data_IF_945541452677
#
_entry.id   IF_945541452677
#
_cell.length_a   1.000
_cell.length_b   1.000
_cell.length_c   1.000
_cell.angle_alpha   90.00
_cell.angle_beta   90.00
_cell.angle_gamma   90.00
#
_symmetry.space_group_name_H-M   'P 1'
#
loop_
_entity.id
_entity.type
_entity.pdbx_description
1 polymer ?
#
# COMPACT_ATOMS: atom_id res chain seq x y z
N UNK A 1 -2.08 20.22 0.81
CA UNK A 1 -2.32 18.66 1.26
C UNK A 1 -1.44 18.69 -0.33
N UNK A 2 -0.06 17.96 0.55
CA UNK A 2 1.16 18.25 0.13
C UNK A 2 1.99 16.55 -0.26
N UNK A 3 2.20 16.06 -1.73
CA UNK A 3 2.58 14.67 -2.04
C UNK A 3 3.54 14.05 -0.64
N UNK A 4 3.01 12.96 -0.59
CA UNK A 4 3.98 11.96 0.35
C UNK A 4 4.90 11.80 0.01
N UNK A 5 5.80 12.21 1.00
CA UNK A 5 7.34 11.56 0.98
C UNK A 5 7.74 10.55 0.67
N UNK A 6 8.85 9.99 -0.14
CA UNK A 6 8.84 8.70 -0.35
C UNK A 6 9.37 7.82 0.86
N UNK A 7 9.65 8.72 1.87
CA UNK A 7 9.99 8.18 3.41
C UNK A 7 8.24 7.38 4.22
N UNK A 8 7.29 7.97 3.60
CA UNK A 8 5.92 8.18 3.70
C UNK A 8 5.52 7.20 2.68
N UNK A 9 5.57 6.69 2.07
CA UNK A 9 5.40 5.97 1.18
C UNK A 9 5.99 4.41 1.30
N UNK A 10 7.42 4.31 1.61
CA UNK A 10 7.86 2.74 2.15
C UNK A 10 7.43 2.90 3.38
N UNK A 11 7.22 3.52 4.37
CA UNK A 11 6.39 3.16 5.70
C UNK A 11 5.23 2.23 5.23
N UNK A 12 4.29 3.39 4.55
CA UNK A 12 3.13 2.38 4.15
C UNK A 12 3.28 1.51 3.76
N UNK A 13 4.55 0.85 2.57
CA UNK A 13 4.44 -0.59 2.23
C UNK A 13 4.98 -1.44 3.10
N UNK A 14 5.79 -1.14 3.66
CA UNK A 14 6.52 -2.15 5.53
C UNK A 14 5.07 -2.17 5.97
N UNK A 15 4.12 -1.23 6.56
CA UNK A 15 3.04 -1.78 7.32
C UNK A 15 1.90 -2.85 6.71
N UNK A 16 1.63 -2.27 5.08
CA UNK A 16 0.87 -3.22 4.46
C UNK A 16 1.46 -4.33 4.10
N UNK A 17 2.84 -4.63 4.16
CA UNK A 17 3.34 -6.42 4.06
C UNK A 17 3.41 -7.20 6.03
N UNK A 18 3.68 -5.85 6.44
CA UNK A 18 3.17 -6.51 8.38
C UNK A 18 1.95 -7.16 8.66
N UNK A 19 1.11 -5.96 7.79
CA UNK A 19 -0.28 -6.95 7.93
C UNK A 19 -0.37 -8.11 7.46
N UNK A 20 0.01 -8.07 6.04
CA UNK A 20 0.07 -9.24 5.34
C UNK A 20 0.04 -10.50 5.90
N UNK A 21 0.73 -10.51 7.21
CA UNK A 21 1.53 -11.46 7.90
C UNK A 21 0.48 -11.81 9.35
N UNK A 22 -0.52 -11.01 9.66
CA UNK A 22 -1.64 -11.45 10.19
C UNK A 22 -2.96 -11.80 9.88
N UNK A 23 -2.92 -12.46 8.32
CA UNK A 23 -4.18 -12.50 7.83
C UNK A 23 -4.22 -14.20 8.43
N UNK A 24 -4.92 -14.96 8.73
CA UNK A 24 -4.70 -15.84 9.19
C UNK A 24 -5.97 -16.83 7.69
N UNK A 25 -6.76 -16.21 6.77
CA UNK A 25 -7.91 -16.60 6.30
C UNK A 25 -7.84 -16.22 4.65
N UNK A 26 -6.07 -15.66 4.74
CA UNK A 26 -5.88 -14.92 2.90
C UNK A 26 -4.54 -16.19 2.94
N UNK A 27 -3.95 -15.84 1.73
CA UNK A 27 -3.13 -16.59 1.08
C UNK A 27 -1.90 -15.33 1.36
N UNK A 28 -0.92 -15.17 2.24
CA UNK A 28 -0.24 -14.52 2.84
C UNK A 28 0.69 -14.08 1.77
N UNK A 29 1.40 -15.10 0.45
CA UNK A 29 2.01 -14.68 -0.20
C UNK A 29 1.44 -13.91 -1.62
N UNK A 30 0.13 -14.72 -1.77
CA UNK A 30 -0.59 -14.06 -2.64
C UNK A 30 -1.19 -12.03 -2.46
N UNK A 31 -1.14 -12.22 -1.19
CA UNK A 31 -1.63 -11.28 -0.60
C UNK A 31 0.29 -9.97 -1.02
N UNK A 32 1.39 -10.56 -0.58
CA UNK A 32 2.44 -9.87 -0.50
C UNK A 32 2.64 -9.11 -2.11
N UNK A 33 2.39 -10.28 -2.69
CA UNK A 33 2.86 -10.40 -4.80
C UNK A 33 1.96 -8.86 -4.99
N UNK A 34 0.74 -9.38 -4.35
CA UNK A 34 -0.60 -8.22 -4.75
C UNK A 34 0.24 -6.99 -4.29
N UNK A 35 0.45 -6.40 -3.29
CA UNK A 35 1.20 -5.15 -2.66
C UNK A 35 2.12 -5.28 -3.43
N UNK A 36 3.16 -5.77 -3.80
CA UNK A 36 4.40 -5.69 -4.59
C UNK A 36 3.73 -5.30 -6.12
N UNK A 37 3.21 -6.22 -6.58
CA UNK A 37 2.64 -5.69 -7.69
C UNK A 37 2.24 -4.39 -7.92
N UNK A 38 1.46 -3.84 -7.20
CA UNK A 38 0.41 -2.53 -7.00
C UNK A 38 1.79 -1.25 -6.60
N UNK A 39 2.71 -1.48 -6.17
CA UNK A 39 3.62 -0.42 -5.93
C UNK A 39 4.62 -0.03 -7.03
N UNK A 40 5.03 -1.65 -7.47
CA UNK A 40 6.07 -1.78 -8.78
C UNK A 40 5.59 -1.45 -9.99
N UNK A 41 3.65 -1.08 -9.87
CA UNK A 41 3.26 -0.69 -11.36
C UNK A 41 3.22 1.08 -11.50
N UNK A 42 3.16 1.18 -10.26
CA UNK A 42 3.34 2.80 -9.63
C UNK A 42 4.72 3.44 -9.26
N UNK A 43 5.63 2.47 -9.47
CA UNK A 43 6.72 3.32 -9.14
C UNK A 43 7.28 4.17 -9.87
N UNK A 44 6.84 4.06 -11.04
CA UNK A 44 7.04 5.76 -11.95
C UNK A 44 6.14 6.55 -12.25
N UNK A 45 5.35 6.50 -11.26
CA UNK A 45 3.65 7.48 -11.33
C UNK A 45 4.46 8.95 -10.65
N UNK A 46 4.71 9.98 -11.32
CA UNK A 46 4.87 11.00 -11.27
C UNK A 46 3.76 12.38 -11.29
N UNK A 47 2.82 11.77 -11.35
CA UNK A 47 1.37 12.22 -11.42
C UNK A 47 1.20 12.72 -9.59
N UNK A 48 1.73 13.58 -8.92
CA UNK A 48 1.31 14.01 -7.46
C UNK A 48 0.41 13.80 -7.02
N UNK A 49 -1.00 13.92 -7.58
CA UNK A 49 -2.49 14.07 -7.19
C UNK A 49 -2.77 12.19 -7.52
N UNK A 50 -2.07 11.71 -7.84
CA UNK A 50 -2.57 10.31 -8.22
C UNK A 50 -1.54 9.23 -7.16
N UNK A 51 -0.59 9.96 -6.86
CA UNK A 51 0.73 9.20 -5.44
C UNK A 51 -0.27 9.89 -4.43
N UNK A 52 -0.87 10.91 -4.42
CA UNK A 52 -1.76 11.08 -3.27
C UNK A 52 -2.71 9.80 -2.62
N UNK A 53 -3.31 10.25 -4.32
CA UNK A 53 -4.99 8.92 -4.24
C UNK A 53 -4.38 7.79 -3.59
N UNK A 54 -3.36 7.54 -4.14
CA UNK A 54 -3.41 5.85 -3.67
C UNK A 54 -2.73 5.72 -2.46
N UNK A 55 -1.74 6.81 -1.99
CA UNK A 55 -1.12 6.86 -0.77
C UNK A 55 -2.37 6.60 0.57
N UNK A 56 -3.14 7.60 -0.04
CA UNK A 56 -4.45 7.87 0.99
C UNK A 56 -5.39 6.64 1.03
N UNK A 57 -5.72 5.84 -0.41
CA UNK A 57 -5.89 4.40 -0.66
C UNK A 57 -5.17 3.21 0.60
N UNK A 58 -4.47 3.61 0.49
CA UNK A 58 -3.36 2.30 1.44
C UNK A 58 -4.01 2.46 3.00
N UNK A 59 -3.60 3.69 3.42
CA UNK A 59 -3.73 3.94 4.75
C UNK A 59 -5.08 4.23 5.32
N UNK A 60 -5.87 4.06 4.75
CA UNK A 60 -7.75 4.18 4.39
C UNK A 60 -7.94 2.46 4.48
N UNK A 61 -7.14 1.46 3.43
CA UNK A 61 -6.91 0.33 3.60
C UNK A 61 -5.95 -0.38 5.30
N UNK A 62 -5.24 -0.05 5.16
CA UNK A 62 -4.43 -0.32 7.02
C UNK A 62 -5.33 0.09 8.01
N UNK A 63 -6.28 1.35 7.97
CA UNK A 63 -7.37 1.71 9.55
C UNK A 63 -8.24 0.83 9.51
N UNK A 64 -8.86 0.45 8.09
CA UNK A 64 -10.22 -0.53 8.41
C UNK A 64 -9.46 -2.15 8.11
N UNK A 65 -8.49 -2.68 8.16
CA UNK A 65 -7.95 -4.00 7.86
C UNK A 65 -9.01 -4.83 7.15
N UNK A 66 -9.74 -4.15 6.37
CA UNK A 66 -10.75 -5.02 5.45
C UNK A 66 -10.52 -5.21 3.98
N UNK A 67 -9.86 -6.19 3.90
CA UNK A 67 -10.25 -6.94 2.55
C UNK A 67 -11.28 -6.71 1.86
N UNK A 68 -12.05 -6.55 0.93
CA UNK A 68 -12.67 -5.80 0.42
C UNK A 68 -13.20 -6.70 -1.22
#
# INVERSE_FOLDING_TARGET
>A
MSAPTRRQVLQLYRALLQYGQTLELTDTQYYQQRVRKEFDANRTLTDERKTQYYFEKGLVFLSKQRLV
#
